data_IF_557523082896
#
_entry.id   IF_557523082896
#
_cell.length_a   1.000
_cell.length_b   1.000
_cell.length_c   1.000
_cell.angle_alpha   90.00
_cell.angle_beta   90.00
_cell.angle_gamma   90.00
#
_symmetry.space_group_name_H-M   'P 1'
#
loop_
_entity.id
_entity.type
_entity.pdbx_description
1 polymer ?
#
# COMPACT_ATOMS: atom_id res chain seq x y z
N UNK A 1 -16.38 23.34 22.97
CA UNK A 1 -16.56 22.03 21.85
C UNK A 1 -15.56 22.42 20.66
N UNK A 2 -14.62 22.00 20.56
CA UNK A 2 -13.58 22.53 19.75
C UNK A 2 -13.54 22.10 18.32
N UNK A 3 -13.09 22.50 17.07
CA UNK A 3 -13.52 21.91 16.08
C UNK A 3 -12.24 20.90 15.90
N UNK A 4 -12.76 19.70 15.42
CA UNK A 4 -11.52 18.73 14.89
C UNK A 4 -11.47 18.99 13.85
N UNK A 5 -9.88 19.59 13.99
CA UNK A 5 -9.22 19.86 12.62
C UNK A 5 -8.88 18.53 12.36
N UNK A 6 -9.36 18.00 11.00
CA UNK A 6 -8.88 16.39 9.90
C UNK A 6 -7.47 17.37 9.96
N UNK A 7 -6.38 16.90 10.50
CA UNK A 7 -5.24 16.80 9.44
C UNK A 7 -5.50 15.85 8.28
N UNK A 8 -5.49 16.49 7.54
CA UNK A 8 -5.26 15.75 6.33
C UNK A 8 -3.44 15.57 6.28
N UNK A 9 -2.97 14.26 6.57
CA UNK A 9 -2.13 13.71 6.48
C UNK A 9 -1.32 13.90 4.95
N UNK A 10 -0.81 14.08 4.69
CA UNK A 10 -0.23 14.06 3.29
C UNK A 10 0.09 13.05 2.87
N UNK A 11 -0.26 12.06 2.66
CA UNK A 11 0.63 10.85 2.14
C UNK A 11 1.91 10.90 1.44
N UNK A 12 2.61 10.27 1.83
CA UNK A 12 4.11 10.18 1.06
C UNK A 12 3.76 9.35 0.06
N UNK A 13 4.16 10.29 -1.11
CA UNK A 13 3.68 10.00 -2.58
C UNK A 13 5.29 9.44 -2.97
N UNK A 14 5.24 8.30 -4.40
CA UNK A 14 6.47 7.65 -5.07
C UNK A 14 7.60 8.33 -5.16
N UNK A 15 7.84 9.57 -5.16
CA UNK A 15 8.84 10.08 -4.93
C UNK A 15 9.41 9.80 -3.94
N UNK A 16 9.00 9.94 -2.64
CA UNK A 16 9.21 9.80 -1.02
C UNK A 16 10.12 8.60 -0.90
N UNK A 17 9.42 7.44 -1.70
CA UNK A 17 9.74 6.20 -1.39
C UNK A 17 10.90 5.75 -2.22
N UNK A 18 11.24 6.23 -3.17
CA UNK A 18 12.22 6.55 -4.17
C UNK A 18 13.58 6.87 -3.43
N UNK A 19 13.67 7.90 -2.75
CA UNK A 19 14.56 8.67 -2.15
C UNK A 19 15.22 7.77 -0.67
N UNK A 20 13.96 6.84 -0.05
CA UNK A 20 14.49 5.87 0.79
C UNK A 20 15.93 4.97 0.42
N UNK A 21 15.64 5.13 -0.96
CA UNK A 21 16.97 3.58 -1.77
C UNK A 21 16.56 2.65 -0.84
N UNK A 22 14.90 1.73 -0.63
CA UNK A 22 14.74 0.41 -0.38
C UNK A 22 15.31 -0.76 -1.20
N UNK A 23 16.99 -0.97 -0.51
CA UNK A 23 17.75 -1.53 -1.40
C UNK A 23 17.01 -3.11 -1.23
N UNK A 24 15.89 -3.70 -0.02
CA UNK A 24 15.58 -5.06 0.07
C UNK A 24 14.92 -5.29 -0.91
N UNK A 25 14.00 -3.92 -2.04
CA UNK A 25 13.01 -4.47 -2.79
C UNK A 25 13.60 -5.37 -3.92
N UNK A 26 14.65 -5.59 -4.90
CA UNK A 26 14.78 -6.57 -5.25
C UNK A 26 14.86 -8.37 -4.93
N UNK A 27 14.89 -8.25 -3.54
CA UNK A 27 14.84 -9.93 -3.29
C UNK A 27 13.76 -9.89 -2.22
N UNK A 28 12.53 -8.95 -2.32
CA UNK A 28 11.23 -8.67 -1.72
C UNK A 28 10.33 -10.10 -2.75
N UNK A 29 10.07 -11.20 -1.74
CA UNK A 29 9.26 -12.27 -2.11
C UNK A 29 7.98 -12.10 -2.09
N UNK A 30 7.46 -11.74 -0.81
CA UNK A 30 6.35 -11.98 -0.03
C UNK A 30 6.49 -10.51 1.26
N UNK A 31 5.19 -9.52 1.20
CA UNK A 31 4.88 -8.83 2.15
C UNK A 31 3.52 -9.03 2.97
N UNK A 32 3.65 -8.37 4.05
CA UNK A 32 2.27 -8.51 4.82
C UNK A 32 2.26 -7.08 5.27
N UNK A 33 1.19 -6.41 5.37
CA UNK A 33 1.50 -5.00 5.06
C UNK A 33 -0.64 -5.09 6.59
N UNK A 34 -0.64 -4.00 7.06
CA UNK A 34 -2.20 -3.09 8.12
C UNK A 34 -1.99 -1.79 7.49
N UNK A 35 -2.96 -1.96 6.83
CA UNK A 35 -3.88 -0.31 6.81
C UNK A 35 -3.96 0.38 8.27
N UNK A 36 -3.64 1.56 8.24
CA UNK A 36 -4.41 2.43 9.30
C UNK A 36 -5.98 3.01 9.01
N UNK A 37 -6.84 3.63 9.26
CA UNK A 37 -7.73 3.78 9.09
C UNK A 37 -7.61 5.23 8.29
N UNK A 38 -6.78 5.67 8.29
CA UNK A 38 -6.07 6.77 7.40
C UNK A 38 -5.41 6.54 5.94
N UNK A 39 -4.61 5.36 6.30
CA UNK A 39 -4.30 4.37 5.06
C UNK A 39 -3.58 5.42 3.59
N UNK A 40 -3.48 6.16 4.01
CA UNK A 40 -2.34 6.58 2.69
C UNK A 40 -1.61 6.19 2.44
N UNK A 41 -0.38 6.56 3.52
CA UNK A 41 0.84 6.18 3.26
C UNK A 41 1.37 4.75 2.89
N UNK A 42 0.36 3.73 3.49
CA UNK A 42 0.48 2.40 3.55
C UNK A 42 0.00 2.30 1.73
N UNK A 43 -1.38 2.92 1.44
CA UNK A 43 -1.70 2.80 0.30
C UNK A 43 -0.68 3.14 -0.92
N UNK A 44 0.14 4.31 -0.59
CA UNK A 44 1.10 5.21 -1.78
C UNK A 44 2.33 3.87 -1.74
N UNK A 45 2.85 2.94 0.05
CA UNK A 45 4.20 2.08 -0.36
C UNK A 45 3.86 1.02 -0.72
N UNK A 46 2.56 0.71 -0.80
CA UNK A 46 2.03 -0.94 -1.60
C UNK A 46 2.34 -0.59 -2.83
N UNK A 47 1.72 0.86 -3.44
CA UNK A 47 1.86 1.00 -4.39
C UNK A 47 2.72 0.55 -5.29
N UNK A 48 4.23 1.55 -4.67
CA UNK A 48 5.66 1.44 -4.67
C UNK A 48 6.42 0.59 -4.40
N UNK A 49 6.11 -0.76 -4.01
CA UNK A 49 6.40 -1.91 -3.70
C UNK A 49 5.90 -2.99 -5.28
N UNK A 50 4.62 -2.72 -5.52
CA UNK A 50 4.05 -3.10 -6.44
C UNK A 50 4.44 -3.01 -7.95
N UNK A 51 5.11 -1.28 -7.96
CA UNK A 51 5.83 -1.50 -9.06
C UNK A 51 7.63 -1.36 -9.27
N UNK A 52 7.99 -1.64 -7.96
CA UNK A 52 9.31 -1.69 -7.85
C UNK A 52 10.16 -3.20 -7.57
N UNK A 53 9.73 -4.15 -6.97
CA UNK A 53 9.52 -5.51 -6.87
C UNK A 53 9.43 -6.30 -7.50
N UNK A 54 10.46 -6.60 -8.48
CA UNK A 54 10.67 -7.65 -9.93
C UNK A 54 10.62 -9.33 -9.18
N UNK A 55 10.73 -9.76 -8.09
CA UNK A 55 10.49 -10.60 -7.36
C UNK A 55 9.67 -11.15 -6.21
N UNK A 56 8.55 -10.10 -6.44
CA UNK A 56 7.34 -10.41 -5.37
C UNK A 56 6.61 -11.18 -5.71
N UNK A 57 6.23 -12.25 -5.14
CA UNK A 57 5.18 -13.62 -5.57
C UNK A 57 3.88 -13.12 -4.71
N UNK A 58 3.86 -12.46 -4.08
CA UNK A 58 2.91 -12.59 -2.74
C UNK A 58 2.29 -11.38 -2.09
N UNK A 59 1.25 -10.46 -2.10
CA UNK A 59 1.15 -9.23 -1.11
C UNK A 59 0.16 -9.07 -0.56
N UNK A 60 0.01 -9.24 0.72
CA UNK A 60 -1.34 -9.43 1.89
C UNK A 60 -1.41 -8.34 2.54
N UNK A 61 -2.96 -7.60 2.36
CA UNK A 61 -3.36 -6.58 2.57
C UNK A 61 -4.39 -6.47 3.57
N UNK A 62 -4.16 -5.84 4.97
CA UNK A 62 -5.24 -5.83 6.08
C UNK A 62 -5.90 -4.43 6.16
N UNK A 63 -7.17 -4.11 5.66
CA UNK A 63 -7.57 -3.07 5.91
C UNK A 63 -8.82 -2.69 7.15
N UNK A 64 -8.98 -2.21 8.04
CA UNK A 64 -9.55 -1.50 9.17
C UNK A 64 -11.55 -1.54 9.18
N UNK A 65 -11.67 -1.01 7.27
CA UNK A 65 -12.46 -0.67 7.13
C UNK A 65 -13.33 -1.12 5.79
N UNK A 66 -14.49 -1.50 5.43
CA UNK A 66 -14.93 -2.24 4.18
C UNK A 66 -14.90 -1.73 3.29
N UNK A 67 -15.36 -0.24 3.23
CA UNK A 67 -15.32 1.16 2.07
C UNK A 67 -13.58 0.85 1.80
N UNK A 68 -12.64 0.72 2.76
CA UNK A 68 -11.43 0.66 2.29
C UNK A 68 -10.90 -0.45 0.70
N UNK A 69 -11.75 -1.79 1.59
CA UNK A 69 -11.56 -2.53 0.41
C UNK A 69 -11.29 -2.62 -0.85
N UNK A 70 -12.61 -1.76 -1.46
CA UNK A 70 -13.56 -1.26 -2.66
C UNK A 70 -12.48 -0.15 -3.47
N UNK A 71 -11.80 0.74 -2.34
CA UNK A 71 -10.83 1.63 -2.80
C UNK A 71 -9.76 0.73 -3.06
N UNK A 72 -9.01 0.11 -2.21
CA UNK A 72 -7.96 -0.63 -2.34
C UNK A 72 -8.00 -1.83 -3.67
N UNK A 73 -9.15 -2.52 -4.07
CA UNK A 73 -9.29 -2.75 -5.44
C UNK A 73 -9.39 -2.17 -6.67
N UNK A 74 -9.93 -0.64 -6.24
CA UNK A 74 -9.80 0.19 -7.65
C UNK A 74 -8.13 0.26 -8.03
N UNK A 75 -7.92 0.65 -6.90
CA UNK A 75 -6.12 1.21 -6.93
C UNK A 75 -6.01 0.37 -7.28
N UNK A 76 -5.37 -1.52 -7.12
CA UNK A 76 -4.76 -1.84 -7.41
C UNK A 76 -5.01 -2.46 -9.13
N UNK A 77 -6.20 -2.56 -9.52
CA UNK A 77 -6.69 -2.93 -11.23
C UNK A 77 -6.12 -1.37 -12.30
N UNK A 78 -5.71 -0.50 -11.45
CA UNK A 78 -4.50 0.73 -11.65
C UNK A 78 -3.34 0.46 -12.31
N UNK A 79 -2.72 -0.33 -11.33
CA UNK A 79 -1.13 -0.47 -11.33
C UNK A 79 -0.58 -1.35 -11.84
N UNK A 80 -0.01 -1.17 -12.99
CA UNK A 80 0.88 -1.57 -13.85
C UNK A 80 2.33 -2.16 -12.65
N UNK A 81 2.10 -3.51 -12.82
CA UNK A 81 2.74 -4.26 -11.80
C UNK A 81 3.99 -4.43 -12.53
N UNK A 82 5.60 -4.60 -11.75
CA UNK A 82 6.40 -4.68 -12.39
C UNK A 82 6.70 -6.75 -12.56
N UNK A 83 5.86 -7.35 -11.48
CA UNK A 83 5.95 -8.81 -11.27
C UNK A 83 4.39 -9.07 -11.49
N UNK A 84 4.66 -10.70 -11.28
CA UNK A 84 2.77 -11.68 -11.80
C UNK A 84 2.15 -11.63 -9.95
N UNK A 85 2.98 -10.43 -9.27
CA UNK A 85 2.76 -10.99 -7.83
C UNK A 85 1.04 -11.23 -7.40
N UNK A 86 0.24 -12.18 -6.66
CA UNK A 86 -0.42 -12.13 -6.15
C UNK A 86 -1.04 -11.11 -5.06
N UNK A 87 -2.23 -10.46 -5.17
CA UNK A 87 -2.83 -9.40 -4.19
C UNK A 87 -3.78 -10.27 -3.19
N UNK A 88 -3.45 -10.53 -2.38
CA UNK A 88 -4.82 -11.06 -1.49
C UNK A 88 -5.42 -9.76 -0.41
N UNK A 89 -6.67 -9.15 -0.33
CA UNK A 89 -7.47 -8.42 0.53
C UNK A 89 -8.20 -9.07 1.51
N UNK A 90 -7.73 -8.55 2.90
CA UNK A 90 -8.42 -9.26 4.22
C UNK A 90 -8.64 -7.68 4.75
N UNK A 91 -9.55 -7.89 5.51
CA UNK A 91 -10.06 -7.14 6.72
C UNK A 91 -9.23 -7.78 7.92
N UNK A 92 -9.04 -6.40 8.71
CA UNK A 92 -8.55 -6.41 10.19
C UNK A 92 -9.99 -7.14 10.82
N UNK A 93 -9.17 -7.93 11.95
CA UNK A 93 -10.30 -8.73 13.08
C UNK A 93 -9.99 -7.58 13.96
#
# INVERSE_FOLDING_TARGET
MLPFVYFQSSGFGTEYWKLQNLAFLHQLKEVTMQYSDDGSNEIEFSTYILKNAQNLKKIVIFLGCEDEQSKAARMVSRIKMISTATIIIRRRE
#
